data_IF_304288511416
#
_entry.id   IF_304288511416
#
_cell.length_a   1.000
_cell.length_b   1.000
_cell.length_c   1.000
_cell.angle_alpha   90.00
_cell.angle_beta   90.00
_cell.angle_gamma   90.00
#
_symmetry.space_group_name_H-M   'P 1'
#
loop_
_entity.id
_entity.type
_entity.pdbx_description
1 polymer ?
#
# COMPACT_ATOMS: atom_id res chain seq x y z
N UNK A 1 5.83 -31.18 -12.32
CA UNK A 1 5.22 -31.12 -11.35
C UNK A 1 4.56 -30.36 -10.39
N UNK A 2 3.33 -29.78 -9.96
CA UNK A 2 2.36 -29.57 -10.29
C UNK A 2 1.85 -28.31 -11.31
N UNK A 3 1.13 -28.64 -12.49
CA UNK A 3 -0.23 -27.64 -13.00
C UNK A 3 -1.00 -27.85 -12.20
N UNK A 4 -1.56 -26.93 -11.06
CA UNK A 4 -2.27 -27.35 -10.01
C UNK A 4 -3.55 -25.90 -10.84
N UNK A 5 -4.57 -26.76 -11.78
CA UNK A 5 -5.87 -26.42 -12.20
C UNK A 5 -6.60 -24.94 -12.29
N UNK A 6 -5.87 -24.07 -13.38
CA UNK A 6 -6.72 -23.03 -13.31
C UNK A 6 -7.98 -23.03 -13.30
N UNK A 7 -8.69 -22.99 -12.32
CA UNK A 7 -9.91 -22.66 -12.21
C UNK A 7 -10.82 -21.76 -13.21
N UNK A 8 -11.18 -21.88 -14.09
CA UNK A 8 -11.99 -21.04 -14.79
C UNK A 8 -12.86 -19.87 -14.00
N UNK A 9 -12.30 -18.96 -13.21
CA UNK A 9 -12.92 -17.72 -12.40
C UNK A 9 -14.09 -17.19 -13.14
N UNK A 10 -15.38 -16.82 -12.75
CA UNK A 10 -16.31 -15.91 -13.34
C UNK A 10 -16.05 -15.21 -13.53
N UNK A 11 -17.05 -14.29 -14.70
CA UNK A 11 -16.30 -13.24 -14.93
C UNK A 11 -15.46 -11.57 -13.84
N UNK A 12 -16.04 -12.04 -13.04
CA UNK A 12 -15.83 -10.99 -11.01
C UNK A 12 -13.87 -11.18 -11.07
N UNK A 13 -13.75 -12.60 -11.10
CA UNK A 13 -12.53 -13.02 -10.70
C UNK A 13 -11.53 -12.58 -11.80
N UNK A 14 -12.00 -12.65 -12.98
CA UNK A 14 -10.96 -11.66 -13.73
C UNK A 14 -10.86 -10.35 -13.43
N UNK A 15 -12.28 -9.98 -13.05
CA UNK A 15 -12.14 -8.85 -13.04
C UNK A 15 -11.35 -7.88 -11.79
N UNK A 16 -11.40 -8.78 -10.60
CA UNK A 16 -10.20 -8.46 -9.83
C UNK A 16 -9.12 -8.49 -9.90
N UNK A 17 -8.51 -9.51 -10.59
CA UNK A 17 -7.23 -10.00 -10.99
C UNK A 17 -6.64 -8.46 -11.80
N UNK A 18 -7.40 -8.37 -13.05
CA UNK A 18 -7.22 -7.51 -13.92
C UNK A 18 -6.66 -5.83 -12.62
N UNK A 19 -7.75 -5.67 -11.82
CA UNK A 19 -7.97 -4.63 -10.87
C UNK A 19 -6.70 -4.44 -10.03
N UNK A 20 -6.34 -5.56 -9.26
CA UNK A 20 -5.09 -5.97 -8.86
C UNK A 20 -3.78 -5.42 -9.63
N UNK A 21 -3.58 -5.87 -10.63
CA UNK A 21 -2.20 -5.46 -11.68
C UNK A 21 -2.06 -4.17 -11.81
N UNK A 22 -3.48 -3.48 -12.26
CA UNK A 22 -3.40 -2.01 -12.47
C UNK A 22 -3.30 -1.27 -10.96
N UNK A 23 -3.46 -1.36 -10.03
CA UNK A 23 -3.21 -0.94 -8.54
C UNK A 23 -1.86 -1.45 -8.23
N UNK A 24 -1.12 -2.10 -8.80
CA UNK A 24 0.34 -2.89 -8.71
C UNK A 24 1.36 -1.89 -9.17
N UNK A 25 0.86 -1.47 -10.63
CA UNK A 25 1.44 -0.82 -11.94
C UNK A 25 1.66 0.80 -11.26
N UNK A 26 0.76 1.40 -10.80
CA UNK A 26 -0.22 2.88 -10.92
C UNK A 26 0.89 2.96 -9.42
N UNK A 27 0.85 1.92 -8.29
CA UNK A 27 1.86 1.36 -7.24
C UNK A 27 3.36 1.86 -7.44
N UNK A 28 3.86 1.48 -8.21
CA UNK A 28 5.33 1.33 -8.66
C UNK A 28 5.37 2.52 -9.60
N UNK A 29 4.75 3.32 -10.09
CA UNK A 29 5.26 3.79 -10.83
C UNK A 29 5.12 5.44 -9.95
N UNK A 30 4.34 5.61 -8.85
CA UNK A 30 3.94 5.84 -7.59
C UNK A 30 5.32 6.53 -6.50
N UNK A 31 5.59 5.00 -6.62
CA UNK A 31 6.62 5.03 -5.74
C UNK A 31 8.03 5.46 -6.72
N UNK A 32 8.00 5.20 -7.37
CA UNK A 32 9.27 5.61 -8.73
C UNK A 32 9.27 7.19 -8.47
N UNK A 33 8.27 7.87 -8.59
CA UNK A 33 8.16 9.28 -8.58
C UNK A 33 8.42 9.98 -7.41
N UNK A 34 7.96 9.19 -6.30
CA UNK A 34 8.19 9.76 -4.73
C UNK A 34 9.82 9.78 -4.52
N UNK A 35 10.60 8.82 -5.05
CA UNK A 35 11.91 8.89 -4.56
C UNK A 35 12.15 10.04 -5.82
N UNK A 36 12.24 10.41 -7.37
CA UNK A 36 12.43 11.50 -7.63
C UNK A 36 12.14 12.79 -7.47
N UNK A 37 11.35 12.77 -6.20
CA UNK A 37 10.83 14.03 -5.77
C UNK A 37 9.04 14.57 -6.31
N UNK A 38 8.97 13.87 -6.85
CA UNK A 38 7.77 14.34 -8.18
C UNK A 38 6.45 13.68 -7.06
N UNK A 39 6.19 14.59 -5.92
CA UNK A 39 5.39 14.01 -4.66
C UNK A 39 3.85 14.69 -5.20
N UNK A 40 3.59 15.18 -5.53
CA UNK A 40 2.07 15.96 -5.98
C UNK A 40 1.75 14.83 -6.92
N UNK A 41 2.51 14.96 -8.02
CA UNK A 41 2.26 13.71 -9.45
C UNK A 41 1.77 12.05 -8.22
N UNK A 42 3.35 11.51 -7.81
CA UNK A 42 2.63 10.75 -6.89
C UNK A 42 1.46 10.45 -6.28
N UNK A 43 1.05 11.45 -5.01
CA UNK A 43 -0.31 11.56 -4.34
C UNK A 43 -1.38 10.97 -5.46
N UNK A 44 -1.68 11.78 -6.68
CA UNK A 44 -2.62 11.74 -7.77
C UNK A 44 -2.92 10.75 -8.14
N UNK A 45 -1.74 9.69 -8.44
CA UNK A 45 -1.58 8.08 -8.38
C UNK A 45 -2.13 7.43 -7.68
N UNK A 46 -1.54 7.45 -6.34
CA UNK A 46 -2.21 6.99 -5.14
C UNK A 46 -3.49 7.39 -4.98
N UNK A 47 -3.96 8.65 -5.13
CA UNK A 47 -5.49 8.88 -5.09
C UNK A 47 -6.62 8.34 -6.31
N UNK A 48 -5.84 8.02 -8.03
CA UNK A 48 -6.72 7.06 -8.39
C UNK A 48 -6.53 5.61 -7.97
N UNK A 49 -5.80 4.69 -7.33
CA UNK A 49 -5.27 3.46 -6.85
C UNK A 49 -6.68 3.23 -5.73
N UNK A 50 -6.81 4.59 -4.94
CA UNK A 50 -7.98 4.37 -4.23
C UNK A 50 -9.55 4.50 -4.73
N UNK A 51 -9.29 5.22 -5.74
CA UNK A 51 -10.34 5.38 -6.92
C UNK A 51 -11.32 4.03 -7.56
N UNK A 52 -10.14 3.46 -7.96
CA UNK A 52 -10.45 2.13 -8.57
C UNK A 52 -10.57 1.04 -8.10
N UNK A 53 -10.13 1.00 -6.69
CA UNK A 53 -10.55 -0.17 -5.40
C UNK A 53 -12.09 0.09 -5.06
N UNK A 54 -12.07 1.34 -4.66
CA UNK A 54 -13.64 1.50 -4.45
C UNK A 54 -14.39 1.52 -5.58
N UNK A 55 -14.72 1.80 -6.79
CA UNK A 55 -15.34 1.59 -8.14
C UNK A 55 -15.61 0.44 -8.14
N UNK A 56 -14.41 -0.63 -8.22
CA UNK A 56 -14.53 -1.83 -8.54
C UNK A 56 -15.13 -2.72 -7.10
N UNK A 57 -14.98 -2.11 -5.55
CA UNK A 57 -15.12 -2.99 -4.69
C UNK A 57 -13.84 -4.05 -4.45
N UNK A 58 -12.90 -3.80 -5.13
CA UNK A 58 -11.55 -4.61 -4.70
C UNK A 58 -10.94 -4.32 -4.07
N UNK A 59 -10.04 -4.89 -3.08
CA UNK A 59 -9.38 -4.70 -2.19
C UNK A 59 -7.95 -4.46 -1.89
N UNK A 60 -7.61 -3.54 -2.03
CA UNK A 60 -6.39 -2.89 -2.42
C UNK A 60 -5.18 -4.29 -1.47
N UNK A 61 -3.93 -4.49 -2.22
CA UNK A 61 -3.16 -5.58 -1.44
C UNK A 61 -2.31 -5.08 -0.06
N UNK A 62 -2.74 -5.73 0.42
CA UNK A 62 -2.01 -5.50 2.35
C UNK A 62 -0.86 -3.93 2.37
N UNK A 63 -0.09 -5.04 1.30
CA UNK A 63 1.58 -4.34 1.36
C UNK A 63 1.53 -2.96 0.42
N UNK A 64 0.68 -2.68 -0.08
CA UNK A 64 0.18 -1.32 -1.48
C UNK A 64 -0.47 -0.72 -0.13
N UNK A 65 -1.78 -0.86 0.87
CA UNK A 65 -2.30 0.01 1.62
C UNK A 65 -1.29 0.46 2.84
N UNK A 66 0.04 -0.69 3.01
CA UNK A 66 0.01 0.00 4.45
C UNK A 66 1.30 1.30 3.71
N UNK A 67 1.77 0.80 2.85
CA UNK A 67 2.97 1.59 2.26
C UNK A 67 2.07 3.23 1.51
N UNK A 68 1.27 3.16 1.36
CA UNK A 68 0.39 4.68 1.13
C UNK A 68 0.32 5.48 2.30
N UNK A 69 0.18 6.64 2.44
CA UNK A 69 -0.49 7.54 3.29
C UNK A 69 -1.90 7.66 3.06
N UNK A 70 -2.58 7.49 4.62
CA UNK A 70 -4.11 7.58 4.46
C UNK A 70 -4.88 8.83 4.42
N UNK A 71 -4.18 9.57 4.99
CA UNK A 71 -4.44 11.30 4.98
C UNK A 71 -4.14 11.97 3.64
N UNK A 72 -2.22 12.04 3.09
CA UNK A 72 -2.50 12.92 1.95
C UNK A 72 -1.99 11.99 1.06
N UNK A 73 -2.12 10.59 0.89
CA UNK A 73 -1.82 9.86 -0.45
C UNK A 73 -0.46 9.66 -0.62
N UNK A 74 0.48 10.55 0.12
CA UNK A 74 2.26 10.35 0.10
C UNK A 74 2.46 8.48 0.03
N UNK A 75 3.16 8.30 -0.58
CA UNK A 75 3.92 6.69 -0.37
C UNK A 75 4.96 6.63 0.25
N UNK A 76 4.80 6.65 1.21
CA UNK A 76 5.65 5.99 2.08
C UNK A 76 7.13 5.25 2.31
N UNK A 77 7.75 6.28 1.44
CA UNK A 77 9.07 5.17 1.59
C UNK A 77 10.17 6.09 2.65
N UNK A 78 10.66 5.04 3.43
CA UNK A 78 11.35 4.99 4.50
C UNK A 78 12.84 6.17 4.48
N UNK A 79 12.99 6.85 4.96
CA UNK A 79 14.08 7.65 4.96
C UNK A 79 13.58 9.38 3.96
N UNK A 80 12.66 9.36 3.11
CA UNK A 80 12.12 10.27 2.31
C UNK A 80 10.96 10.44 2.92
N UNK A 81 9.96 10.28 2.62
CA UNK A 81 8.53 10.67 3.20
C UNK A 81 8.10 9.52 4.02
N UNK A 82 8.53 9.29 4.81
CA UNK A 82 8.24 8.31 6.13
C UNK A 82 9.45 7.74 7.09
N UNK A 83 8.63 7.95 8.50
CA UNK A 83 9.99 7.46 9.21
C UNK A 83 9.45 6.14 10.41
N UNK A 84 10.41 5.16 10.28
CA UNK A 84 10.05 4.35 10.82
C UNK A 84 10.51 4.04 12.17
N UNK A 85 9.33 3.42 13.24
CA UNK A 85 10.35 3.00 14.57
C UNK A 85 9.07 1.79 15.08
N UNK A 86 10.14 1.20 15.85
CA UNK A 86 9.59 0.01 16.53
C UNK A 86 9.44 0.46 17.93
N UNK A 87 8.18 0.51 18.41
CA UNK A 87 7.66 0.50 19.37
C UNK A 87 7.14 -0.61 20.45
N UNK A 88 7.31 -0.96 21.93
CA UNK A 88 6.67 -1.58 22.84
C UNK A 88 5.82 -0.35 23.43
N UNK A 89 4.64 -1.20 24.14
CA UNK A 89 4.17 -0.81 24.98
C UNK A 89 3.09 -2.22 26.01
N UNK A 90 4.13 -2.36 27.60
CA UNK A 90 4.32 -3.90 27.59
C UNK A 90 4.27 -4.84 26.92
N UNK A 91 3.62 -5.80 27.12
CA UNK A 91 3.41 -7.45 25.87
C UNK A 91 3.10 -6.83 24.17
N UNK A 92 2.73 -5.61 24.32
CA UNK A 92 2.50 -5.16 22.87
C UNK A 92 3.44 -5.04 21.93
N UNK A 93 3.92 -5.10 20.82
CA UNK A 93 5.04 -4.38 19.92
C UNK A 93 4.22 -3.77 18.72
N UNK A 94 4.56 -2.74 18.15
CA UNK A 94 4.23 -2.21 17.02
C UNK A 94 4.99 -1.28 16.30
N UNK A 95 5.41 -1.33 15.15
CA UNK A 95 5.52 -0.45 14.12
C UNK A 95 5.00 0.84 14.06
N UNK A 96 5.62 2.04 14.19
CA UNK A 96 5.17 3.64 14.08
C UNK A 96 5.63 3.84 12.53
N UNK A 97 4.97 3.89 11.33
CA UNK A 97 5.10 5.01 10.39
C UNK A 97 4.50 6.36 10.46
N UNK A 98 5.73 6.87 10.58
CA UNK A 98 5.20 8.75 10.58
C UNK A 98 5.50 9.19 9.00
N UNK A 99 4.21 9.92 8.65
CA UNK A 99 4.49 10.55 7.27
C UNK A 99 5.10 12.09 7.79
N UNK A 100 6.47 11.84 7.07
CA UNK A 100 7.14 13.27 7.43
C UNK A 100 6.20 14.28 6.49
N UNK A 101 5.60 14.53 5.80
CA UNK A 101 5.02 15.36 4.86
C UNK A 101 3.30 15.87 5.59
N UNK A 102 2.47 15.23 6.52
CA UNK A 102 1.62 15.99 6.91
C UNK A 102 1.32 15.00 8.16
N UNK A 103 2.27 14.23 9.18
CA UNK A 103 2.60 14.39 10.41
C UNK A 103 1.69 13.08 10.79
N UNK A 104 1.21 12.25 9.64
CA UNK A 104 -0.26 10.87 9.99
C UNK A 104 0.76 10.34 10.21
N UNK A 105 0.28 9.02 11.60
CA UNK A 105 0.48 8.35 12.06
C UNK A 105 0.06 6.73 11.73
N UNK A 106 0.49 6.05 11.12
CA UNK A 106 0.19 4.83 11.05
C UNK A 106 0.92 3.46 12.08
N UNK A 107 0.09 2.77 12.78
CA UNK A 107 0.57 1.58 13.63
C UNK A 107 0.16 0.16 13.50
N UNK A 108 1.19 -0.71 12.94
CA UNK A 108 0.93 -1.53 12.94
C UNK A 108 1.22 -2.67 13.78
N UNK A 109 0.53 -3.51 14.46
CA UNK A 109 0.77 -4.58 15.91
C UNK A 109 1.91 -5.68 15.28
N UNK A 110 2.42 -6.30 15.52
CA UNK A 110 3.27 -7.32 15.21
C UNK A 110 3.51 -8.49 16.36
N UNK A 111 4.10 -9.60 16.19
CA UNK A 111 4.57 -10.37 17.17
C UNK A 111 5.84 -10.35 17.10
N UNK A 112 6.53 -10.08 18.13
CA UNK A 112 8.10 -11.12 17.82
C UNK A 112 7.80 -13.03 17.89
N UNK A 113 8.41 -13.21 16.78
CA UNK A 113 8.64 -14.48 16.73
C UNK A 113 9.97 -14.56 17.63
N UNK A 114 10.10 -15.44 18.63
CA UNK A 114 11.75 -15.84 19.61
C UNK A 114 12.13 -16.97 18.83
#
# INVERSE_FOLDING_TARGET
MKKSKLKKGSKKAKLEELVHERIEILYNISSQETIKGNINYARELNELIFRISLKNKVKIPLNIKRSICKNCHVTLVPGITSSVRIKSQGKMHYLTIRCVKCGYIKRIPFKKVH
#
